data_IF_372451017717
#
_entry.id   IF_372451017717
#
_cell.length_a   1.000
_cell.length_b   1.000
_cell.length_c   1.000
_cell.angle_alpha   90.00
_cell.angle_beta   90.00
_cell.angle_gamma   90.00
#
_symmetry.space_group_name_H-M   'P 1'
#
loop_
_entity.id
_entity.type
_entity.pdbx_description
1 polymer ?
#
# COMPACT_ATOMS: atom_id res chain seq x y z
N UNK A 1 -28.94 -22.53 10.47
CA UNK A 1 -28.17 -24.03 9.83
C UNK A 1 -29.63 -25.22 9.87
N UNK A 2 -29.53 -25.54 8.02
CA UNK A 2 -30.93 -26.50 8.20
C UNK A 2 -29.86 -27.82 7.79
N UNK A 3 -30.96 -28.97 7.95
CA UNK A 3 -30.32 -30.12 7.60
C UNK A 3 -28.93 -30.61 8.27
N UNK A 4 -28.16 -31.24 7.22
CA UNK A 4 -26.96 -31.88 7.73
C UNK A 4 -25.49 -30.47 8.05
N UNK A 5 -25.97 -29.26 7.69
CA UNK A 5 -25.25 -28.40 7.79
C UNK A 5 -24.31 -28.11 9.33
N UNK A 6 -24.82 -28.44 9.73
CA UNK A 6 -24.07 -28.09 11.33
C UNK A 6 -23.13 -29.41 11.30
N UNK A 7 -23.42 -30.99 10.98
CA UNK A 7 -22.26 -31.83 11.00
C UNK A 7 -21.44 -31.36 10.32
N UNK A 8 -21.78 -31.31 9.10
CA UNK A 8 -20.67 -30.82 7.86
C UNK A 8 -19.55 -29.98 8.32
N UNK A 9 -20.52 -28.93 8.62
CA UNK A 9 -19.21 -27.60 9.46
C UNK A 9 -18.56 -28.08 10.96
N UNK A 10 -19.05 -29.48 11.71
CA UNK A 10 -18.62 -29.54 12.63
C UNK A 10 -17.00 -30.54 12.29
N UNK A 11 -17.42 -31.30 11.32
CA UNK A 11 -16.03 -32.58 10.71
C UNK A 11 -15.23 -31.61 10.17
N UNK A 12 -15.97 -30.54 9.35
CA UNK A 12 -14.59 -29.59 8.41
C UNK A 12 -14.04 -28.94 10.12
N UNK A 13 -14.23 -28.37 11.13
CA UNK A 13 -13.45 -27.92 11.86
C UNK A 13 -12.65 -29.12 12.78
N UNK A 14 -13.33 -30.07 12.60
CA UNK A 14 -12.33 -31.31 13.42
C UNK A 14 -11.33 -31.25 12.59
N UNK A 15 -11.11 -31.30 10.88
CA UNK A 15 -10.36 -31.79 9.91
C UNK A 15 -9.54 -30.68 9.80
N UNK A 16 -9.83 -29.02 9.83
CA UNK A 16 -8.76 -27.87 10.04
C UNK A 16 -7.86 -27.85 11.31
N UNK A 17 -8.40 -28.56 12.57
CA UNK A 17 -8.22 -28.25 13.48
C UNK A 17 -6.48 -29.10 13.68
N UNK A 18 -7.53 -30.48 13.44
CA UNK A 18 -6.17 -31.60 13.47
C UNK A 18 -5.19 -31.21 12.70
N UNK A 19 -5.70 -30.56 11.19
CA UNK A 19 -4.36 -30.52 10.10
C UNK A 19 -3.33 -29.36 11.13
N UNK A 20 -3.79 -28.29 11.36
CA UNK A 20 -3.74 -27.02 11.65
C UNK A 20 -2.82 -26.70 13.25
N UNK A 21 -3.64 -27.65 13.91
CA UNK A 21 -2.92 -27.45 15.60
C UNK A 21 -1.57 -27.49 15.94
N UNK A 22 -0.94 -28.10 14.81
CA UNK A 22 0.73 -28.20 15.13
C UNK A 22 1.75 -27.30 14.53
N UNK A 23 1.19 -26.08 13.98
CA UNK A 23 1.53 -25.15 13.52
C UNK A 23 1.66 -23.85 14.09
N UNK A 24 2.97 -23.33 14.55
CA UNK A 24 3.44 -22.58 15.40
C UNK A 24 2.89 -21.09 15.40
N UNK A 25 2.77 -20.92 13.84
CA UNK A 25 2.41 -19.54 13.50
C UNK A 25 0.79 -19.14 13.40
N UNK A 26 -0.03 -20.40 13.82
CA UNK A 26 -1.27 -19.67 14.15
C UNK A 26 -1.54 -19.53 15.20
N UNK A 27 -1.96 -17.97 15.75
CA UNK A 27 -2.08 -17.39 16.59
C UNK A 27 -3.43 -17.70 17.07
N UNK A 28 -4.42 -17.63 16.39
CA UNK A 28 -6.00 -17.86 16.92
C UNK A 28 -6.78 -18.79 16.01
N UNK A 29 -8.05 -19.03 16.54
CA UNK A 29 -9.06 -19.38 15.97
C UNK A 29 -10.25 -17.94 15.63
N UNK A 30 -11.03 -18.16 14.78
CA UNK A 30 -11.74 -17.16 14.81
C UNK A 30 -13.27 -18.19 14.05
N UNK A 31 -14.40 -18.20 14.31
CA UNK A 31 -15.80 -19.68 14.51
C UNK A 31 -16.17 -18.77 13.31
N UNK A 32 -16.39 -17.02 12.82
CA UNK A 32 -17.21 -16.52 12.20
C UNK A 32 -16.60 -15.82 11.95
N UNK A 33 -16.90 -14.79 10.77
CA UNK A 33 -15.99 -13.34 10.46
C UNK A 33 -17.65 -12.41 10.30
N UNK A 34 -18.51 -11.57 9.62
CA UNK A 34 -19.21 -10.23 10.13
C UNK A 34 -19.80 -10.81 10.99
N UNK A 35 -20.32 -11.70 11.18
CA UNK A 35 -20.92 -12.01 13.31
C UNK A 35 -20.69 -13.21 13.75
N UNK A 36 -20.83 -13.53 14.96
CA UNK A 36 -20.65 -15.03 15.62
C UNK A 36 -22.27 -15.70 15.00
N UNK A 37 -21.25 -17.25 14.58
CA UNK A 37 -22.51 -17.95 14.62
C UNK A 37 -23.02 -18.14 15.18
N UNK A 38 -24.86 -18.60 14.85
CA UNK A 38 -25.62 -19.10 15.75
C UNK A 38 -25.29 -19.60 16.85
N UNK A 39 -26.17 -19.60 18.48
CA UNK A 39 -25.27 -20.37 19.06
C UNK A 39 -25.07 -21.64 19.31
N UNK A 40 -26.21 -22.56 18.87
CA UNK A 40 -26.08 -23.91 18.84
C UNK A 40 -24.30 -24.50 17.82
N UNK A 41 -24.61 -23.75 16.73
CA UNK A 41 -23.41 -23.83 15.59
C UNK A 41 -22.07 -23.32 16.83
N UNK A 42 -21.82 -22.27 17.20
CA UNK A 42 -20.44 -21.99 18.27
C UNK A 42 -20.31 -23.09 19.26
N UNK A 43 -21.67 -23.33 19.78
CA UNK A 43 -21.29 -24.67 20.78
C UNK A 43 -20.63 -25.70 19.95
N UNK A 44 -21.37 -26.36 19.12
CA UNK A 44 -20.85 -27.43 18.05
C UNK A 44 -19.00 -27.49 17.71
N UNK A 45 -18.89 -26.13 17.61
CA UNK A 45 -17.38 -25.69 17.26
C UNK A 45 -16.68 -25.77 18.53
N UNK A 46 -17.15 -25.27 19.53
CA UNK A 46 -16.44 -25.26 20.62
C UNK A 46 -16.24 -26.18 21.09
N UNK A 47 -16.94 -27.51 21.25
CA UNK A 47 -16.73 -28.88 21.71
C UNK A 47 -15.88 -29.63 20.39
N UNK A 48 -16.09 -29.18 19.19
CA UNK A 48 -14.81 -30.17 18.91
C UNK A 48 -13.56 -29.34 18.73
N UNK A 49 -12.99 -28.10 18.40
CA UNK A 49 -12.13 -27.47 19.35
C UNK A 49 -11.23 -27.92 20.59
N UNK A 50 -12.26 -28.20 21.57
CA UNK A 50 -11.99 -28.84 22.70
C UNK A 50 -11.15 -30.56 22.22
N UNK A 51 -12.42 -31.17 22.02
CA UNK A 51 -11.98 -32.54 21.65
C UNK A 51 -10.98 -32.23 20.66
N UNK A 52 -10.20 -31.63 19.62
CA UNK A 52 -9.36 -32.04 19.05
C UNK A 52 -7.99 -31.40 19.30
N UNK A 53 -8.32 -30.97 20.59
CA UNK A 53 -7.16 -30.04 21.57
C UNK A 53 -6.51 -28.88 21.08
N UNK A 54 -7.46 -27.86 20.26
CA UNK A 54 -7.03 -26.84 20.20
C UNK A 54 -5.73 -25.84 20.89
N UNK A 55 -4.56 -25.34 20.32
CA UNK A 55 -3.92 -24.71 21.41
C UNK A 55 -3.80 -23.62 21.63
N UNK A 56 -4.40 -22.86 20.59
CA UNK A 56 -4.47 -21.33 20.55
C UNK A 56 -6.04 -20.82 21.21
N UNK A 57 -6.10 -19.25 21.33
CA UNK A 57 -7.26 -18.42 21.71
C UNK A 57 -8.30 -18.79 20.61
N UNK A 58 -9.91 -18.92 21.07
CA UNK A 58 -11.01 -19.28 20.51
C UNK A 58 -11.35 -18.23 20.41
N UNK A 59 -11.91 -16.98 19.72
CA UNK A 59 -12.67 -15.88 18.91
C UNK A 59 -14.28 -16.13 18.52
N UNK A 60 -14.83 -15.71 18.77
CA UNK A 60 -16.19 -15.96 18.07
C UNK A 60 -16.51 -15.85 16.78
N UNK A 61 -15.75 -14.49 16.34
CA UNK A 61 -16.02 -14.04 14.80
C UNK A 61 -14.99 -13.17 14.73
N UNK A 62 -14.26 -12.49 13.47
CA UNK A 62 -13.53 -11.50 13.30
C UNK A 62 -14.30 -9.83 13.80
N UNK A 63 -15.84 -10.19 13.99
CA UNK A 63 -16.53 -8.83 14.15
C UNK A 63 -16.26 -8.53 15.30
N UNK A 64 -16.98 -6.93 15.92
CA UNK A 64 -17.07 -6.77 17.61
C UNK A 64 -17.98 -6.78 17.83
N UNK A 65 -18.78 -7.74 17.30
CA UNK A 65 -20.17 -8.04 17.61
C UNK A 65 -19.92 -9.30 18.97
N UNK A 66 -20.91 -9.21 20.01
CA UNK A 66 -20.86 -10.00 20.93
C UNK A 66 -21.46 -11.16 20.52
N UNK A 67 -21.29 -12.29 20.98
CA UNK A 67 -21.54 -13.81 20.81
C UNK A 67 -21.91 -14.01 22.54
N UNK A 68 -22.78 -15.45 22.51
CA UNK A 68 -22.75 -15.54 23.92
C UNK A 68 -21.85 -16.65 24.51
N UNK A 69 -21.02 -16.91 23.88
CA UNK A 69 -19.47 -16.84 24.74
C UNK A 69 -19.00 -15.82 25.40
N UNK A 70 -19.69 -14.72 24.87
CA UNK A 70 -18.65 -12.78 25.63
C UNK A 70 -18.47 -12.58 24.55
N UNK A 71 -17.76 -10.97 24.74
CA UNK A 71 -17.25 -10.10 23.87
C UNK A 71 -16.02 -10.76 22.24
N UNK A 72 -16.01 -10.03 21.56
CA UNK A 72 -15.08 -11.26 20.91
C UNK A 72 -13.43 -10.40 21.19
N UNK A 73 -13.43 -9.03 21.52
CA UNK A 73 -12.46 -8.18 21.20
C UNK A 73 -11.43 -7.97 19.97
N UNK A 74 -12.57 -7.98 18.80
CA UNK A 74 -11.90 -7.67 17.68
C UNK A 74 -12.56 -6.38 17.29
N UNK A 75 -12.03 -5.37 16.20
CA UNK A 75 -12.88 -4.41 15.33
C UNK A 75 -12.82 -5.15 14.30
N UNK A 76 -14.25 -4.58 13.42
CA UNK A 76 -14.21 -4.53 12.58
C UNK A 76 -15.68 -3.08 11.79
N UNK A 77 -14.95 -2.23 12.06
CA UNK A 77 -15.35 -1.34 12.09
C UNK A 77 -15.65 0.24 10.36
N UNK A 78 -14.87 -0.53 9.57
CA UNK A 78 -14.53 0.01 8.42
C UNK A 78 -13.20 0.93 8.42
N UNK A 79 -13.42 2.16 7.80
CA UNK A 79 -13.84 2.18 6.64
C UNK A 79 -13.46 0.93 5.29
N UNK A 80 -14.73 1.23 4.72
CA UNK A 80 -14.40 0.90 3.21
C UNK A 80 -14.15 1.26 2.12
N UNK A 81 -14.92 2.38 1.98
CA UNK A 81 -14.54 3.39 0.81
C UNK A 81 -13.01 4.67 1.21
N UNK A 82 -13.04 5.62 0.50
CA UNK A 82 -12.05 6.06 0.83
C UNK A 82 -12.41 7.32 1.55
N UNK A 83 -10.56 7.46 2.48
CA UNK A 83 -10.38 8.31 3.64
C UNK A 83 -9.25 8.99 3.53
N UNK A 84 -9.00 10.35 4.04
CA UNK A 84 -7.84 10.73 3.55
C UNK A 84 -6.91 10.38 4.56
N UNK A 85 -5.49 10.06 4.38
CA UNK A 85 -4.32 9.38 4.73
C UNK A 85 -4.21 9.76 6.62
N UNK A 86 -4.61 10.90 6.79
CA UNK A 86 -4.83 11.42 8.54
C UNK A 86 -5.73 10.34 9.03
N UNK A 87 -6.84 10.02 8.61
CA UNK A 87 -7.80 9.66 8.95
C UNK A 87 -7.91 8.37 10.13
N UNK A 88 -6.29 7.71 9.56
CA UNK A 88 -5.97 6.72 10.59
C UNK A 88 -5.50 6.56 11.80
N UNK A 89 -4.85 7.99 11.91
CA UNK A 89 -4.23 8.64 13.39
C UNK A 89 -5.29 9.79 13.77
N UNK A 90 -5.79 10.79 13.54
CA UNK A 90 -6.83 11.35 14.12
C UNK A 90 -7.94 10.62 14.43
N UNK A 91 -8.76 9.33 13.97
CA UNK A 91 -10.06 8.78 14.46
C UNK A 91 -9.49 7.79 15.48
N UNK A 92 -10.44 7.77 16.95
CA UNK A 92 -9.84 7.12 17.86
C UNK A 92 -11.57 6.65 18.15
N UNK A 93 -12.47 6.20 17.44
CA UNK A 93 -13.60 5.81 17.57
C UNK A 93 -14.38 4.71 16.57
N UNK A 94 -14.03 4.84 15.52
CA UNK A 94 -14.27 3.67 14.20
C UNK A 94 -12.91 3.00 13.88
N UNK A 95 -12.48 3.57 12.74
CA UNK A 95 -11.52 2.58 11.80
C UNK A 95 -9.86 2.61 12.20
N UNK A 96 -10.08 3.93 13.16
CA UNK A 96 -8.65 4.57 13.29
C UNK A 96 -7.92 3.68 13.76
N UNK A 97 -6.20 4.07 14.01
CA UNK A 97 -5.57 2.80 14.64
C UNK A 97 -5.60 2.78 15.86
N UNK A 98 -6.45 1.48 16.30
CA UNK A 98 -6.51 1.15 17.48
C UNK A 98 -7.33 -0.06 17.88
N UNK A 99 -7.09 -0.92 19.02
CA UNK A 99 -7.24 -2.38 18.74
C UNK A 99 -6.56 -3.63 17.80
N UNK A 100 -7.23 -4.51 17.53
CA UNK A 100 -7.25 -5.33 16.24
C UNK A 100 -8.45 -5.29 15.60
N UNK A 101 -8.04 -4.28 14.01
CA UNK A 101 -9.07 -4.23 13.10
C UNK A 101 -8.61 -5.38 12.30
N UNK A 102 -9.76 -6.39 12.07
CA UNK A 102 -9.82 -7.73 11.82
C UNK A 102 -9.82 -7.44 10.26
N UNK A 103 -10.62 -6.22 9.62
CA UNK A 103 -11.03 -6.12 8.14
C UNK A 103 -11.24 -4.41 7.86
N UNK A 104 -10.68 -3.97 7.38
CA UNK A 104 -10.62 -2.40 6.59
C UNK A 104 -10.13 -2.43 5.33
N UNK A 105 -9.90 -1.01 5.01
CA UNK A 105 -9.61 -0.99 3.62
C UNK A 105 -10.14 0.67 3.22
N UNK A 106 -8.70 1.31 2.74
CA UNK A 106 -8.47 2.81 2.43
C UNK A 106 -9.54 2.94 1.28
N UNK A 107 -10.20 2.41 0.77
CA UNK A 107 -11.14 1.78 -0.79
C UNK A 107 -11.16 1.34 -1.77
N UNK A 108 -11.61 2.13 -3.30
CA UNK A 108 -11.18 1.51 -4.23
C UNK A 108 -9.74 1.21 -4.50
N UNK A 109 -9.76 0.10 -5.34
CA UNK A 109 -7.91 0.07 -5.73
C UNK A 109 -8.50 -0.18 -7.40
N UNK A 110 -8.34 0.68 -7.87
CA UNK A 110 -7.96 0.89 -9.38
C UNK A 110 -6.89 0.48 -10.17
N UNK A 111 -7.08 -0.56 -10.87
CA UNK A 111 -6.62 -1.57 -11.76
C UNK A 111 -5.48 -0.24 -13.01
N UNK A 112 -3.97 -0.94 -13.29
CA UNK A 112 -3.23 -0.31 -14.15
C UNK A 112 -3.96 -0.37 -15.66
N UNK A 113 -3.80 0.19 -16.28
CA UNK A 113 -4.59 0.22 -17.95
C UNK A 113 -4.31 -0.67 -18.65
N UNK A 114 -3.40 -1.38 -18.24
CA UNK A 114 -2.92 -2.75 -18.91
C UNK A 114 -4.00 -3.87 -18.57
N UNK A 115 -4.58 -3.88 -17.21
CA UNK A 115 -5.05 -4.85 -16.44
C UNK A 115 -6.91 -4.25 -16.97
N UNK A 116 -6.77 -3.05 -16.59
CA UNK A 116 -8.47 -2.53 -17.29
C UNK A 116 -8.73 -2.82 -18.95
N UNK A 117 -7.66 -2.85 -19.19
CA UNK A 117 -8.12 -3.29 -21.06
C UNK A 117 -8.28 -4.32 -21.26
N UNK A 118 -8.36 -5.44 -20.10
CA UNK A 118 -8.59 -7.01 -20.15
C UNK A 118 -9.76 -7.15 -20.25
N UNK A 119 -10.58 -6.04 -19.14
CA UNK A 119 -11.76 -6.40 -18.46
C UNK A 119 -13.02 -5.18 -18.70
N UNK A 120 -12.52 -4.26 -19.09
CA UNK A 120 -13.47 -3.13 -19.45
C UNK A 120 -13.45 -3.13 -20.93
N UNK A 121 -14.60 -3.03 -21.62
CA UNK A 121 -14.59 -2.59 -23.20
C UNK A 121 -13.54 -1.42 -23.96
N UNK A 122 -13.60 -1.48 -24.63
CA UNK A 122 -12.35 -0.46 -25.05
C UNK A 122 -13.50 1.09 -25.72
N UNK A 123 -15.12 0.93 -25.61
CA UNK A 123 -15.39 1.74 -26.11
C UNK A 123 -15.54 2.56 -24.62
N UNK A 124 -15.74 1.56 -23.52
CA UNK A 124 -15.68 1.71 -21.83
C UNK A 124 -15.12 2.24 -20.92
N UNK A 125 -13.64 2.56 -21.58
CA UNK A 125 -12.60 2.59 -20.73
C UNK A 125 -12.82 4.16 -20.68
N UNK A 126 -13.27 5.41 -21.31
CA UNK A 126 -13.48 6.07 -20.71
C UNK A 126 -14.36 7.24 -21.45
N UNK A 127 -15.12 8.20 -20.67
CA UNK A 127 -15.10 8.30 -19.67
C UNK A 127 -15.50 7.11 -18.29
N UNK A 128 -15.49 7.13 -17.36
CA UNK A 128 -16.21 6.59 -16.35
C UNK A 128 -17.34 6.64 -16.30
N UNK A 129 -18.03 5.31 -16.61
CA UNK A 129 -20.15 4.93 -16.62
C UNK A 129 -20.44 3.81 -16.03
N UNK A 130 -21.11 3.04 -16.70
CA UNK A 130 -21.86 2.01 -15.65
C UNK A 130 -20.90 1.00 -15.52
N UNK A 131 -20.37 0.65 -16.76
CA UNK A 131 -19.47 -0.54 -16.72
C UNK A 131 -18.52 -0.67 -15.53
N UNK A 132 -18.03 0.52 -15.66
CA UNK A 132 -16.88 0.98 -14.28
C UNK A 132 -17.44 0.42 -12.94
N UNK A 133 -18.73 1.05 -12.62
CA UNK A 133 -19.88 0.75 -11.41
C UNK A 133 -20.11 -0.51 -11.03
N UNK A 134 -20.02 -1.61 -12.70
CA UNK A 134 -20.62 -2.92 -12.30
C UNK A 134 -19.53 -3.11 -11.82
N UNK A 135 -18.21 -3.25 -11.92
CA UNK A 135 -16.91 -3.80 -11.58
C UNK A 135 -16.32 -3.27 -10.13
N UNK A 136 -17.35 -1.91 -9.42
CA UNK A 136 -16.93 -1.47 -8.25
C UNK A 136 -17.53 -2.36 -7.02
N UNK A 137 -18.15 -3.26 -7.28
CA UNK A 137 -18.77 -4.24 -6.35
C UNK A 137 -20.33 -3.67 -6.63
N UNK A 138 -21.51 -4.80 -5.88
CA UNK A 138 -22.50 -4.29 -6.04
C UNK A 138 -23.19 -4.20 -4.62
N UNK A 139 -24.61 -3.41 -4.64
CA UNK A 139 -25.31 -3.13 -3.38
C UNK A 139 -24.76 -1.58 -3.34
N UNK A 140 -24.47 -1.88 -1.73
CA UNK A 140 -23.98 -0.03 -1.54
C UNK A 140 -22.55 0.23 -1.85
N UNK A 141 -21.48 -0.63 -2.83
CA UNK A 141 -20.57 -0.78 -2.61
C UNK A 141 -20.48 -0.48 -4.71
N UNK A 142 -21.33 -0.29 -5.05
CA UNK A 142 -21.82 -0.48 -7.06
C UNK A 142 -21.25 0.83 -7.66
N UNK A 143 -20.92 1.86 -7.19
CA UNK A 143 -20.01 3.13 -7.26
C UNK A 143 -19.00 3.67 -7.15
N UNK A 144 -18.04 4.34 -7.72
CA UNK A 144 -16.99 5.17 -7.63
C UNK A 144 -17.35 6.34 -7.04
N UNK A 145 -18.47 6.59 -7.05
CA UNK A 145 -19.10 8.20 -6.17
C UNK A 145 -18.15 8.78 -5.37
N UNK A 146 -17.84 8.07 -4.30
CA UNK A 146 -17.02 9.10 -3.52
C UNK A 146 -15.61 9.13 -3.52
N UNK A 147 -15.39 8.20 -4.04
CA UNK A 147 -14.03 7.84 -3.97
C UNK A 147 -13.81 9.12 -5.30
N UNK A 148 -14.56 8.93 -6.55
CA UNK A 148 -13.80 9.95 -7.52
C UNK A 148 -14.38 11.80 -7.57
N UNK A 149 -15.06 11.87 -6.16
CA UNK A 149 -15.73 12.76 -6.03
C UNK A 149 -14.22 13.27 -5.05
N UNK A 150 -13.81 12.44 -4.22
CA UNK A 150 -12.48 12.75 -3.18
C UNK A 150 -11.28 12.81 -3.96
N UNK A 151 -11.11 12.06 -5.22
CA UNK A 151 -9.82 12.55 -6.36
C UNK A 151 -10.27 14.19 -6.80
N UNK A 152 -11.36 13.90 -7.65
CA UNK A 152 -11.45 15.47 -8.08
C UNK A 152 -11.42 16.55 -7.01
N UNK A 153 -11.73 16.52 -5.87
CA UNK A 153 -11.20 17.29 -4.75
C UNK A 153 -10.00 17.81 -4.33
N UNK A 154 -9.14 16.25 -4.12
CA UNK A 154 -7.60 16.67 -3.82
C UNK A 154 -7.22 16.60 -5.29
N UNK A 155 -6.75 16.03 -6.58
CA UNK A 155 -6.00 16.14 -7.28
C UNK A 155 -6.42 16.90 -8.85
N UNK A 156 -8.14 17.62 -8.60
CA UNK A 156 -8.80 17.68 -9.87
C UNK A 156 -9.33 16.78 -11.03
N UNK A 157 -10.27 17.55 -11.24
CA UNK A 157 -11.31 16.76 -12.39
C UNK A 157 -9.67 15.90 -13.12
N UNK A 158 -10.33 14.23 -13.82
CA UNK A 158 -9.03 13.77 -14.40
C UNK A 158 -9.69 13.86 -15.96
N UNK A 159 -8.94 13.98 -17.02
CA UNK A 159 -8.49 14.84 -18.65
C UNK A 159 -8.61 13.57 -19.35
N UNK A 160 -8.50 12.21 -19.02
CA UNK A 160 -8.10 11.26 -19.51
C UNK A 160 -8.08 9.98 -19.13
N UNK A 161 -8.30 8.71 -19.57
CA UNK A 161 -7.70 7.60 -18.42
C UNK A 161 -6.76 7.53 -18.14
N UNK A 162 -4.97 7.57 -18.18
CA UNK A 162 -3.69 8.02 -18.18
C UNK A 162 -3.81 8.67 -17.03
N UNK A 163 -4.75 10.20 -17.05
CA UNK A 163 -4.65 10.71 -15.74
C UNK A 163 -5.60 10.59 -14.58
N UNK A 164 -6.08 9.95 -15.03
CA UNK A 164 -7.40 9.27 -14.16
C UNK A 164 -6.64 7.75 -13.01
N UNK A 165 -6.00 7.09 -14.02
CA UNK A 165 -5.05 5.93 -13.57
C UNK A 165 -3.62 6.37 -12.39
N UNK A 166 -2.99 7.62 -13.07
CA UNK A 166 -2.34 8.21 -12.26
C UNK A 166 -1.97 8.52 -10.92
N UNK A 167 -3.44 9.27 -10.91
CA UNK A 167 -4.13 9.85 -9.93
C UNK A 167 -4.74 8.94 -8.32
N UNK A 168 -5.31 7.62 -9.53
CA UNK A 168 -5.86 6.49 -8.43
C UNK A 168 -4.38 5.95 -7.86
N UNK A 169 -3.38 5.67 -8.30
CA UNK A 169 -2.18 5.18 -7.75
C UNK A 169 -1.68 5.87 -7.04
N UNK A 170 -1.56 7.56 -7.06
CA UNK A 170 -0.80 7.91 -5.95
C UNK A 170 -1.70 7.72 -4.11
N UNK A 171 -2.94 8.45 -4.85
CA UNK A 171 -4.05 7.80 -3.54
C UNK A 171 -4.26 6.88 -3.52
N UNK A 172 -4.15 5.09 -3.97
CA UNK A 172 -3.94 3.89 -2.86
C UNK A 172 -2.53 4.00 -2.86
N UNK A 173 -1.73 4.26 -3.32
CA UNK A 173 -0.30 4.21 -2.38
C UNK A 173 -0.34 5.06 -1.27
N UNK A 174 -0.68 6.32 -1.02
CA UNK A 174 -0.43 7.10 -0.31
C UNK A 174 -1.59 6.40 1.32
N UNK A 175 -2.81 5.80 0.73
CA UNK A 175 -4.53 5.39 1.56
C UNK A 175 -3.30 4.19 2.40
N UNK A 176 -3.34 3.57 1.98
CA UNK A 176 -2.87 2.07 1.97
C UNK A 176 -1.46 1.84 3.37
N UNK A 177 -0.11 2.88 2.69
CA UNK A 177 0.73 3.24 3.16
C UNK A 177 0.50 3.73 5.04
N UNK A 178 -0.61 4.98 4.80
CA UNK A 178 -1.07 5.35 6.06
C UNK A 178 -1.56 5.06 6.91
N UNK A 179 -2.92 4.25 6.22
CA UNK A 179 -2.91 3.37 7.17
C UNK A 179 -2.18 1.97 7.75
N UNK A 180 -1.21 1.11 7.25
CA UNK A 180 -0.40 0.65 7.61
C UNK A 180 0.46 1.25 8.29
N UNK A 181 1.63 2.16 8.35
CA UNK A 181 2.10 3.00 9.12
C UNK A 181 1.24 3.66 10.57
N UNK A 182 -0.04 4.28 10.59
CA UNK A 182 -0.63 4.43 11.75
C UNK A 182 -0.73 3.11 12.45
N UNK A 183 -1.34 1.96 12.69
CA UNK A 183 -1.16 0.73 12.97
C UNK A 183 0.25 0.19 13.77
N UNK A 184 1.44 0.78 13.18
CA UNK A 184 2.57 0.35 13.20
C UNK A 184 3.03 1.50 14.39
N UNK A 185 2.88 2.57 14.27
CA UNK A 185 3.32 3.91 14.94
C UNK A 185 2.64 3.60 16.19
N UNK A 186 1.02 3.41 16.02
CA UNK A 186 0.35 3.21 17.42
C UNK A 186 0.47 1.77 18.20
N UNK A 187 1.88 1.26 18.03
CA UNK A 187 2.06 -0.09 19.16
C UNK A 187 2.05 0.76 20.67
N UNK A 188 1.55 -0.41 21.93
CA UNK A 188 0.23 -1.10 21.66
C UNK A 188 -1.29 -0.50 21.80
N UNK A 189 -1.28 0.24 21.46
CA UNK A 189 -2.86 0.82 21.42
C UNK A 189 -3.56 -0.06 20.31
N UNK A 190 -2.71 -0.05 19.22
CA UNK A 190 -3.12 -0.59 18.01
C UNK A 190 -2.23 -2.34 18.58
N UNK A 191 -3.12 -2.85 18.32
CA UNK A 191 -2.47 -4.70 17.98
C UNK A 191 -2.48 -5.29 16.52
N UNK A 192 -2.75 -4.86 15.44
CA UNK A 192 -3.02 -5.25 14.08
C UNK A 192 -4.08 -4.62 13.45
N UNK A 193 -3.73 -4.79 12.01
CA UNK A 193 -4.85 -4.54 11.26
C UNK A 193 -4.22 -5.62 9.83
N UNK A 194 -5.77 -5.71 9.17
CA UNK A 194 -5.86 -6.81 8.78
C UNK A 194 -6.21 -6.06 6.77
N UNK A 195 -5.59 -5.98 6.27
CA UNK A 195 -5.75 -5.64 5.14
C UNK A 195 -7.49 -6.08 3.95
N UNK A 196 -8.48 -5.92 3.86
CA UNK A 196 -9.28 -6.21 2.96
C UNK A 196 -9.35 -5.69 1.26
N UNK A 197 -9.08 -6.69 0.54
CA UNK A 197 -8.49 -7.47 0.85
C UNK A 197 -6.97 -7.89 -0.26
N UNK A 198 -6.33 -9.44 -0.41
CA UNK A 198 -5.01 -9.42 -0.87
C UNK A 198 -4.92 -9.32 -2.62
N UNK A 199 -6.29 -10.04 -3.28
CA UNK A 199 -6.50 -10.17 -4.19
C UNK A 199 -8.01 -10.40 -4.40
N UNK A 200 -8.47 -10.47 -5.70
CA UNK A 200 -9.49 -10.58 -6.30
C UNK A 200 -9.89 -11.83 -6.86
N UNK A 201 -11.58 -12.42 -6.86
CA UNK A 201 -11.61 -13.43 -7.43
C UNK A 201 -12.27 -13.53 -8.79
N UNK A 202 -12.78 -12.25 -9.53
CA UNK A 202 -13.01 -11.54 -10.63
C UNK A 202 -11.95 -10.41 -10.85
N UNK A 203 -12.62 -9.50 -11.71
CA UNK A 203 -12.03 -8.06 -12.12
C UNK A 203 -12.62 -7.37 -11.61
N UNK A 204 -12.61 -6.79 -10.29
CA UNK A 204 -12.91 -5.45 -9.94
C UNK A 204 -11.99 -4.19 -9.46
N UNK A 205 -12.73 -3.45 -9.16
CA UNK A 205 -12.14 -2.11 -8.79
C UNK A 205 -12.00 -1.95 -7.71
N UNK A 206 -12.24 -2.77 -6.50
CA UNK A 206 -12.32 -2.10 -4.75
C UNK A 206 -10.96 -3.58 -4.38
N UNK A 207 -10.62 -2.59 -3.01
CA UNK A 207 -10.11 -3.26 -2.09
C UNK A 207 -8.73 -4.28 -2.06
N UNK A 208 -8.57 -4.46 -3.35
CA UNK A 208 -7.00 -5.35 -3.79
C UNK A 208 -5.36 -4.59 -3.40
N UNK A 209 -5.10 -5.42 -3.18
CA UNK A 209 -3.46 -5.56 -3.60
C UNK A 209 -3.04 -5.67 -4.62
N UNK A 210 -3.29 -7.10 -4.85
CA UNK A 210 -2.85 -7.31 -6.92
C UNK A 210 -4.67 -7.85 -7.04
N UNK A 211 -4.70 -6.83 -8.31
CA UNK A 211 -5.85 -7.17 -9.15
C UNK A 211 -5.89 -8.99 -9.39
N UNK A 212 -7.24 -8.91 -10.10
CA UNK A 212 -7.51 -10.43 -10.92
C UNK A 212 -6.60 -10.93 -11.39
N UNK A 213 -5.97 -9.90 -12.29
CA UNK A 213 -4.73 -10.53 -13.45
C UNK A 213 -3.12 -10.62 -12.43
N UNK A 214 -3.20 -10.70 -11.11
CA UNK A 214 -2.16 -10.26 -10.68
C UNK A 214 -1.20 -9.03 -10.59
N UNK A 215 -1.68 -8.52 -11.32
CA UNK A 215 -0.56 -7.61 -11.46
C UNK A 215 -0.92 -6.26 -9.95
N UNK A 216 0.33 -5.97 -9.46
CA UNK A 216 0.34 -5.31 -8.37
C UNK A 216 0.39 -3.52 -8.81
N UNK A 217 -0.14 -2.64 -8.21
CA UNK A 217 -0.42 -1.15 -8.62
C UNK A 217 0.01 -0.66 -7.25
N UNK A 218 -0.28 1.00 -7.14
CA UNK A 218 0.39 1.46 -6.10
C UNK A 218 0.13 1.50 -4.72
N UNK A 219 -1.22 0.94 -4.32
CA UNK A 219 -1.58 0.16 -3.19
C UNK A 219 -1.05 -0.61 -2.39
N UNK A 220 -0.44 -1.74 -3.33
CA UNK A 220 0.54 -2.87 -2.93
C UNK A 220 2.11 -1.84 -2.58
N UNK A 221 2.34 -1.41 -3.48
CA UNK A 221 3.69 -0.62 -2.65
C UNK A 221 3.87 0.05 -1.52
N UNK A 222 2.23 0.94 -1.09
CA UNK A 222 2.58 1.38 -0.22
C UNK A 222 2.21 0.70 1.01
N UNK A 223 1.58 -0.50 0.67
CA UNK A 223 1.34 -1.22 1.88
C UNK A 223 3.18 -2.11 2.12
N UNK A 224 3.58 -2.52 1.44
CA UNK A 224 4.73 -3.06 0.89
C UNK A 224 5.92 -2.03 1.56
N UNK A 225 5.99 -0.55 1.37
CA UNK A 225 6.49 0.50 2.13
C UNK A 225 6.04 0.41 3.59
N UNK A 226 5.37 0.25 3.87
CA UNK A 226 4.42 0.90 5.25
C UNK A 226 5.11 -0.52 6.08
N UNK A 227 5.44 -2.09 5.50
CA UNK A 227 5.61 -2.80 6.19
C UNK A 227 7.20 -3.28 6.48
N UNK A 228 7.85 -2.34 6.17
CA UNK A 228 9.62 -2.48 6.27
C UNK A 228 9.69 -3.04 7.76
N UNK A 229 10.74 -3.83 7.83
CA UNK A 229 10.74 -4.46 9.53
C UNK A 229 11.20 -3.51 10.34
N UNK A 230 12.27 -2.33 9.61
CA UNK A 230 12.60 -1.16 10.51
C UNK A 230 12.07 -0.59 9.72
N UNK A 231 11.56 0.07 10.06
CA UNK A 231 10.67 1.62 9.05
C UNK A 231 10.83 2.78 9.86
N UNK A 232 11.19 4.32 8.89
CA UNK A 232 10.67 5.50 9.13
C UNK A 232 10.04 6.32 8.74
N UNK A 233 8.75 7.10 9.49
CA UNK A 233 7.79 7.12 8.98
C UNK A 233 7.31 8.63 9.47
N UNK A 234 6.42 9.14 8.77
CA UNK A 234 5.81 11.02 8.85
C UNK A 234 4.44 10.62 9.50
N UNK A 235 4.08 11.32 10.84
CA UNK A 235 2.34 10.92 11.26
C UNK A 235 1.68 12.15 10.96
N UNK A 236 0.62 11.57 10.74
CA UNK A 236 -0.50 12.73 9.75
C UNK A 236 -1.36 13.76 10.77
N UNK A 237 -1.01 13.37 11.91
CA UNK A 237 -2.18 14.13 13.65
C UNK A 237 -1.16 15.56 14.04
N UNK A 238 0.03 15.17 14.29
CA UNK A 238 1.24 15.74 14.98
C UNK A 238 2.55 15.75 13.89
N UNK A 239 2.75 15.86 13.34
CA UNK A 239 3.66 16.12 12.54
C UNK A 239 5.39 15.85 12.67
N UNK A 240 4.74 14.30 13.39
CA UNK A 240 6.12 13.94 14.75
C UNK A 240 6.86 12.98 13.42
N UNK A 241 8.24 12.60 13.36
CA UNK A 241 9.00 11.45 12.31
C UNK A 241 9.08 10.31 13.52
N UNK A 242 8.43 9.09 13.28
CA UNK A 242 8.77 7.66 14.15
C UNK A 242 9.50 6.59 13.54
N UNK A 243 10.26 5.93 13.94
CA UNK A 243 11.01 4.51 13.83
C UNK A 243 10.33 3.57 14.63
N UNK A 244 9.75 2.77 13.57
CA UNK A 244 9.27 1.75 14.11
C UNK A 244 10.25 0.39 13.86
N UNK A 245 10.38 -0.29 14.75
CA UNK A 245 11.15 -1.87 15.08
C UNK A 245 10.28 -3.14 15.24
N UNK A 246 10.15 -4.00 13.92
CA UNK A 246 8.88 -4.59 14.27
C UNK A 246 9.98 -6.00 14.27
N UNK A 247 11.47 -5.93 14.09
CA UNK A 247 12.51 -6.92 14.73
C UNK A 247 12.37 -7.34 15.80
N UNK A 248 12.71 -8.71 15.97
CA UNK A 248 13.16 -9.15 17.41
C UNK A 248 14.49 -8.98 18.26
N UNK A 249 14.95 -8.20 17.12
CA UNK A 249 16.63 -7.97 18.11
C UNK A 249 16.55 -6.29 18.22
N UNK A 250 17.39 -5.80 19.29
CA UNK A 250 17.26 -4.14 19.37
C UNK A 250 18.18 -3.22 17.52
N UNK A 251 18.21 -2.62 17.90
CA UNK A 251 18.49 -1.54 16.74
C UNK A 251 19.66 -0.48 17.47
N UNK A 252 20.54 0.10 17.17
CA UNK A 252 21.63 0.68 17.66
C UNK A 252 22.39 1.57 16.26
N UNK A 253 22.72 3.14 16.80
CA UNK A 253 23.50 3.80 16.19
C UNK A 253 22.46 4.31 14.80
N UNK A 254 21.16 3.90 14.64
CA UNK A 254 20.74 4.54 13.56
C UNK A 254 20.84 5.91 12.88
N UNK A 255 20.70 6.48 11.96
CA UNK A 255 21.09 7.94 11.44
C UNK A 255 19.48 7.79 10.88
N UNK A 256 18.54 8.47 11.56
CA UNK A 256 16.88 9.42 10.74
C UNK A 256 17.88 10.48 10.22
N UNK A 257 16.97 10.60 9.25
CA UNK A 257 17.74 12.36 8.01
C UNK A 257 16.06 12.41 7.99
N UNK A 258 15.76 13.89 7.96
CA UNK A 258 14.80 14.36 7.54
C UNK A 258 14.75 15.83 6.74
N UNK A 259 14.21 15.46 5.65
CA UNK A 259 13.77 16.65 5.10
C UNK A 259 12.76 17.13 4.58
N UNK A 260 12.56 18.40 4.65
CA UNK A 260 10.91 19.09 4.24
C UNK A 260 11.79 20.38 3.02
N UNK A 261 10.88 20.06 1.91
CA UNK A 261 11.18 21.18 0.64
C UNK A 261 9.68 21.59 0.79
N UNK A 262 9.74 22.84 0.10
CA UNK A 262 8.20 23.47 -0.17
C UNK A 262 8.42 22.57 -2.26
N UNK A 263 7.31 22.91 -2.68
CA UNK A 263 6.84 22.49 -4.35
C UNK A 263 8.06 23.31 -5.12
N UNK A 264 8.81 24.30 -5.14
CA UNK A 264 9.96 24.39 -5.81
C UNK A 264 11.45 23.86 -5.32
N UNK A 265 11.31 22.95 -4.11
CA UNK A 265 12.38 21.74 -3.63
C UNK A 265 13.09 23.23 -2.77
N UNK A 266 12.87 24.31 -2.40
CA UNK A 266 13.47 25.05 -1.18
C UNK A 266 13.47 24.60 -0.37
N UNK A 267 14.64 24.05 0.63
CA UNK A 267 14.76 23.70 1.87
C UNK A 267 13.73 24.71 3.17
N UNK A 268 12.94 23.60 3.75
CA UNK A 268 12.57 24.35 4.50
C UNK A 268 12.69 24.00 6.11
N UNK A 269 13.42 22.69 5.95
CA UNK A 269 13.71 22.53 7.37
C UNK A 269 14.83 20.83 7.07
N UNK A 270 15.56 20.85 7.81
CA UNK A 270 16.41 19.59 7.72
C UNK A 270 17.03 19.01 9.26
N UNK A 271 17.13 18.14 9.22
CA UNK A 271 17.69 17.51 10.66
C UNK A 271 17.58 16.27 10.72
N UNK A 272 19.07 15.44 11.50
CA UNK A 272 19.37 14.21 11.36
C UNK A 272 19.74 14.10 12.80
N UNK A 273 19.29 12.63 13.21
CA UNK A 273 18.97 12.52 15.13
C UNK A 273 19.42 11.23 14.89
N UNK A 274 20.61 10.48 15.78
CA UNK A 274 20.80 9.33 16.25
C UNK A 274 19.41 8.58 17.22
N UNK A 275 19.34 7.33 16.63
CA UNK A 275 18.41 6.27 16.63
C UNK A 275 18.77 5.10 17.63
N UNK A 276 18.51 4.70 18.78
CA UNK A 276 18.45 3.33 19.37
C UNK A 276 17.37 2.98 20.07
N UNK A 277 17.25 1.68 19.40
CA UNK A 277 15.69 1.09 20.23
C UNK A 277 15.78 -0.11 20.54
N UNK A 278 14.59 -0.57 21.54
CA UNK A 278 14.86 -1.88 21.44
C UNK A 278 13.62 -2.81 20.47
N UNK A 279 14.23 -4.28 20.71
CA UNK A 279 13.15 -5.23 19.80
C UNK A 279 11.73 -4.70 20.21
N UNK A 280 11.09 -4.97 18.63
CA UNK A 280 9.89 -4.64 18.65
C UNK A 280 8.99 -3.23 19.20
N UNK A 281 10.10 -2.07 19.10
CA UNK A 281 9.64 -1.31 19.35
C UNK A 281 9.16 0.60 18.66
N UNK A 282 8.88 1.14 19.55
CA UNK A 282 8.34 2.47 18.35
C UNK A 282 8.71 3.72 18.93
N UNK A 283 9.79 4.51 18.10
CA UNK A 283 10.03 5.75 18.92
C UNK A 283 9.78 6.92 17.87
N UNK A 284 8.83 7.80 18.56
CA UNK A 284 9.09 9.88 18.28
C UNK A 284 10.49 9.94 18.20
N UNK A 285 11.33 10.37 17.54
CA UNK A 285 12.24 10.70 16.97
C UNK A 285 12.27 12.51 17.14
N UNK A 286 11.66 13.08 16.44
CA UNK A 286 11.26 14.60 15.98
C UNK A 286 10.01 15.02 15.55
N UNK A 287 9.56 16.16 15.58
CA UNK A 287 8.35 16.67 15.14
C UNK A 287 8.62 17.69 14.01
N UNK A 288 8.93 17.84 13.09
CA UNK A 288 8.79 18.79 12.24
C UNK A 288 7.79 20.01 12.36
N UNK A 289 8.77 21.00 11.84
CA UNK A 289 8.04 22.44 12.27
C UNK A 289 6.19 22.59 11.15
N UNK A 290 5.62 23.14 11.75
CA UNK A 290 4.23 23.50 10.88
C UNK A 290 4.62 24.61 9.14
N UNK A 291 4.49 23.94 8.57
CA UNK A 291 4.86 24.20 6.83
C UNK A 291 3.99 25.73 6.97
N UNK A 292 4.35 26.72 7.11
CA UNK A 292 3.25 28.07 6.95
C UNK A 292 2.03 27.73 5.64
N UNK A 293 0.89 27.91 5.63
CA UNK A 293 0.34 28.08 5.09
C UNK A 293 -0.05 29.72 4.51
N UNK A 294 0.67 29.73 3.22
CA UNK A 294 -0.28 31.61 2.89
C UNK A 294 -1.74 31.60 2.27
N UNK A 295 -2.12 32.69 1.93
CA UNK A 295 -3.92 32.42 1.32
C UNK A 295 -3.93 31.26 0.40
N UNK A 296 -3.21 30.65 -0.12
CA UNK A 296 -3.25 29.38 -1.37
C UNK A 296 -3.00 28.63 -0.95
N UNK A 297 -3.42 27.35 -0.61
CA UNK A 297 -3.19 26.35 -0.01
C UNK A 297 -1.91 25.54 -1.48
N UNK A 298 -0.91 25.12 -0.43
CA UNK A 298 0.39 24.64 -1.36
C UNK A 298 0.46 23.37 -0.77
N UNK A 299 1.40 22.53 -2.13
CA UNK A 299 2.23 21.26 -1.73
C UNK A 299 3.52 21.51 -1.16
N UNK A 300 4.02 20.57 -0.42
CA UNK A 300 5.61 20.60 0.18
C UNK A 300 5.99 18.93 0.23
N UNK A 301 7.04 18.38 0.50
CA UNK A 301 7.24 17.23 0.43
C UNK A 301 8.46 16.91 1.39
N UNK A 302 8.04 15.88 2.17
CA UNK A 302 8.80 15.05 3.38
C UNK A 302 9.68 13.82 3.07
N UNK A 303 11.29 13.76 2.63
CA UNK A 303 11.76 12.88 2.67
C UNK A 303 12.57 12.49 3.69
N UNK A 304 12.21 11.11 4.15
CA UNK A 304 12.40 10.46 5.67
C UNK A 304 13.81 9.53 4.63
N UNK A 305 14.98 9.07 5.47
CA UNK A 305 15.97 8.37 5.39
C UNK A 305 16.56 7.33 6.75
N UNK A 306 16.72 6.38 7.06
CA UNK A 306 16.94 5.32 7.78
C UNK A 306 17.65 4.86 7.65
N UNK A 307 19.32 5.37 7.97
CA UNK A 307 20.53 4.50 8.04
C UNK A 307 21.38 3.94 9.22
N UNK A 308 21.95 2.65 8.49
CA UNK A 308 22.47 1.65 10.09
C UNK A 308 23.95 2.45 10.24
N UNK A 309 24.87 1.99 11.44
CA UNK A 309 25.49 2.66 11.55
C UNK A 309 26.97 2.42 10.81
N UNK A 310 26.70 1.74 9.64
CA UNK A 310 27.75 1.41 9.03
C UNK A 310 27.56 2.11 7.22
N UNK A 311 26.27 3.34 7.70
CA UNK A 311 25.79 4.12 6.46
C UNK A 311 24.74 3.44 5.72
N UNK A 312 24.70 2.00 5.31
CA UNK A 312 23.83 1.20 4.76
C UNK A 312 22.08 2.00 5.00
N UNK A 313 21.60 2.48 3.61
CA UNK A 313 20.14 2.70 3.52
C UNK A 313 19.04 1.13 4.25
N UNK A 314 18.45 1.58 5.61
CA UNK A 314 17.63 0.45 6.20
C UNK A 314 16.29 1.10 5.34
N UNK A 315 15.69 2.13 5.50
CA UNK A 315 14.40 2.52 5.36
C UNK A 315 14.27 3.82 4.65
N UNK A 316 13.85 4.15 3.84
CA UNK A 316 13.63 5.38 3.30
C UNK A 316 12.00 5.62 3.04
N UNK A 317 11.38 7.25 2.90
CA UNK A 317 10.30 7.18 2.58
C UNK A 317 9.93 8.63 2.10
N UNK A 318 8.82 8.94 1.60
CA UNK A 318 8.67 10.10 0.94
C UNK A 318 7.28 10.47 0.63
N UNK A 319 6.97 11.72 1.25
CA UNK A 319 5.76 12.51 1.63
C UNK A 319 5.22 13.39 0.58
N UNK A 320 4.47 13.62 -0.43
CA UNK A 320 3.42 14.87 -0.87
C UNK A 320 2.25 15.14 0.02
N UNK A 321 2.55 16.32 0.83
CA UNK A 321 1.47 16.74 1.80
C UNK A 321 1.09 17.77 1.13
N UNK A 322 -0.21 18.18 1.66
CA UNK A 322 -0.87 20.02 1.62
C UNK A 322 -0.79 20.67 2.87
N UNK A 323 -0.75 21.63 3.05
CA UNK A 323 -1.07 22.99 3.62
C UNK A 323 -2.57 23.15 4.10
N UNK A 324 -3.24 22.68 3.38
CA UNK A 324 -4.76 22.71 3.72
C UNK A 324 -4.84 20.95 4.01
N UNK A 325 -5.20 21.18 5.91
CA UNK A 325 -5.85 19.69 6.33
C UNK A 325 -7.31 19.39 5.67
N UNK A 326 -7.55 17.79 6.06
CA UNK A 326 -9.11 17.62 5.62
C UNK A 326 -9.69 17.37 6.61
N UNK A 327 -10.83 17.59 6.81
CA UNK A 327 -11.94 17.44 7.81
C UNK A 327 -13.15 16.63 7.77
N UNK A 328 -13.26 16.12 8.65
CA UNK A 328 -14.48 15.16 8.70
C UNK A 328 -15.78 15.44 9.35
N UNK A 329 -17.10 14.81 8.62
CA UNK A 329 -18.11 14.87 9.30
C UNK A 329 -18.27 13.38 10.29
N UNK A 330 -17.52 13.24 11.49
CA UNK A 330 -17.84 12.33 12.61
C UNK A 330 -18.97 11.63 12.66
N UNK A 331 -20.19 12.42 12.70
CA UNK A 331 -21.43 12.25 13.19
C UNK A 331 -22.29 11.40 12.05
N UNK A 332 -21.53 11.38 10.84
CA UNK A 332 -22.46 10.91 9.44
C UNK A 332 -21.51 9.49 9.20
N UNK A 333 -20.63 9.32 10.12
CA UNK A 333 -19.84 8.23 10.15
C UNK A 333 -20.39 6.38 9.72
N UNK A 334 -20.27 5.89 9.15
CA UNK A 334 -20.49 4.55 8.64
C UNK A 334 -19.71 3.68 8.54
N UNK A 335 -19.94 2.42 8.28
CA UNK A 335 -19.27 1.10 8.89
C UNK A 335 -18.80 1.44 6.75
N UNK A 336 -18.97 1.76 6.45
CA UNK A 336 -18.32 2.11 5.00
C UNK A 336 -17.85 2.91 4.87
N UNK A 337 -18.11 4.37 4.99
CA UNK A 337 -17.31 5.54 5.10
C UNK A 337 -17.63 6.41 6.15
N UNK A 338 -16.92 7.16 6.17
CA UNK A 338 -16.51 8.47 7.08
C UNK A 338 -16.57 10.06 6.26
N UNK A 339 -17.55 10.49 6.03
CA UNK A 339 -17.79 11.87 5.10
C UNK A 339 -16.55 12.85 5.15
N UNK A 340 -16.11 13.80 4.12
CA UNK A 340 -14.93 14.28 4.08
C UNK A 340 -15.96 15.68 3.80
N UNK A 341 -15.80 16.92 4.83
CA UNK A 341 -16.24 18.41 4.38
C UNK A 341 -15.11 18.92 3.79
N UNK A 342 -13.91 19.05 3.70
CA UNK A 342 -13.07 19.49 3.24
C UNK A 342 -11.91 18.27 3.11
N UNK A 343 -11.15 18.89 1.86
CA UNK A 343 -10.10 17.74 1.30
C UNK A 343 -8.43 18.53 1.24
N UNK A 344 -7.61 17.59 1.29
CA UNK A 344 -6.78 18.67 1.16
C UNK A 344 -6.28 18.93 -0.57
N UNK A 345 -5.45 19.81 -0.68
CA UNK A 345 -5.15 20.01 -1.90
C UNK A 345 -4.11 19.51 -2.54
N UNK A 346 -4.22 19.09 -3.47
CA UNK A 346 -2.46 18.29 -4.08
C UNK A 346 -2.46 18.44 -5.67
N UNK A 347 -3.82 19.72 -6.04
CA UNK A 347 -3.99 19.78 -7.58
C UNK A 347 -2.58 20.63 -8.05
N UNK A 348 -1.92 21.24 -7.29
CA UNK A 348 -0.42 21.98 -7.45
C UNK A 348 0.80 20.36 -8.68
N UNK A 349 0.43 19.51 -7.42
CA UNK A 349 1.29 18.36 -8.18
C UNK A 349 1.69 18.66 -9.67
N UNK A 350 0.14 18.70 -10.74
CA UNK A 350 0.07 19.24 -12.19
C UNK A 350 1.29 20.06 -12.81
N UNK A 351 1.43 21.04 -11.63
CA UNK A 351 2.82 21.94 -11.96
C UNK A 351 3.78 21.24 -11.93
N UNK A 352 3.95 20.25 -11.33
CA UNK A 352 5.53 19.74 -11.61
C UNK A 352 6.10 19.62 -13.04
N UNK A 353 7.24 20.38 -13.18
CA UNK A 353 8.00 20.38 -14.44
C UNK A 353 8.32 19.08 -15.24
N UNK A 354 8.12 18.69 -16.27
CA UNK A 354 8.51 17.04 -16.92
C UNK A 354 9.73 16.77 -16.36
N UNK A 355 9.85 15.75 -16.45
CA UNK A 355 11.56 15.30 -16.21
C UNK A 355 11.81 13.64 -16.95
N UNK A 356 13.28 13.41 -16.92
CA UNK A 356 13.90 12.04 -17.61
C UNK A 356 14.86 11.96 -16.90
N UNK A 357 14.56 10.49 -16.39
CA UNK A 357 15.67 9.51 -15.63
C UNK A 357 16.60 9.05 -16.40
N UNK A 358 17.98 9.50 -16.02
CA UNK A 358 19.09 8.35 -16.47
C UNK A 358 18.66 6.86 -15.85
N UNK A 359 18.92 6.08 -16.76
CA UNK A 359 18.34 4.63 -16.43
C UNK A 359 19.39 3.56 -17.02
N UNK A 360 19.86 2.70 -16.48
CA UNK A 360 20.26 1.36 -16.52
C UNK A 360 19.63 0.09 -16.61
N UNK A 361 19.55 -1.60 -16.98
CA UNK A 361 18.80 -2.22 -16.69
C UNK A 361 19.75 -3.46 -17.14
N UNK A 362 19.70 -4.30 -16.37
CA UNK A 362 20.25 -5.64 -16.44
C UNK A 362 20.01 -7.03 -15.84
N UNK A 363 20.10 -7.92 -16.41
CA UNK A 363 19.58 -9.12 -15.96
C UNK A 363 21.37 -9.70 -14.95
N UNK A 364 20.26 -10.21 -14.16
CA UNK A 364 21.69 -10.70 -13.02
C UNK A 364 20.82 -12.33 -12.56
N UNK A 365 21.84 -13.84 -13.18
CA UNK A 365 21.70 -14.72 -12.83
C UNK A 365 21.14 -14.87 -10.64
N UNK A 366 20.05 -15.65 -10.62
CA UNK A 366 19.71 -16.16 -9.09
C UNK A 366 20.21 -17.28 -8.88
N UNK A 367 20.07 -18.14 -8.09
CA UNK A 367 19.80 -19.44 -7.57
C UNK A 367 18.42 -20.06 -7.63
N UNK A 368 17.34 -19.51 -7.60
CA UNK A 368 15.93 -19.50 -7.92
C UNK A 368 15.32 -18.80 -9.06
N UNK A 369 16.30 -18.36 -10.14
CA UNK A 369 15.51 -17.65 -11.22
C UNK A 369 16.15 -16.87 -11.57
N UNK A 370 15.69 -15.19 -12.38
CA UNK A 370 16.42 -14.37 -12.71
C UNK A 370 15.99 -12.95 -11.82
N UNK A 371 16.78 -11.89 -12.02
CA UNK A 371 16.17 -10.80 -11.69
C UNK A 371 16.67 -9.66 -12.47
N UNK A 372 16.42 -8.28 -12.45
CA UNK A 372 16.68 -7.35 -12.73
C UNK A 372 16.99 -6.55 -12.47
N UNK A 373 18.54 -6.00 -12.04
CA UNK A 373 18.33 -5.02 -11.51
C UNK A 373 18.44 -3.33 -12.32
N UNK A 374 17.82 -2.45 -11.71
CA UNK A 374 17.66 -1.32 -12.58
C UNK A 374 18.13 -0.20 -11.60
N UNK A 375 19.02 0.69 -11.98
CA UNK A 375 19.41 2.26 -11.18
C UNK A 375 19.03 3.07 -11.89
N UNK A 376 18.32 4.35 -11.20
CA UNK A 376 17.67 5.13 -11.52
C UNK A 376 18.79 6.18 -11.26
N UNK A 377 18.49 7.31 -11.82
CA UNK A 377 19.25 8.47 -11.77
C UNK A 377 18.52 9.69 -11.63
N UNK A 378 18.06 10.38 -10.95
CA UNK A 378 17.78 11.84 -11.12
C UNK A 378 18.62 12.99 -11.97
N UNK A 379 19.10 13.13 -13.25
CA UNK A 379 20.19 13.94 -13.49
C UNK A 379 19.31 15.45 -13.44
N UNK A 380 17.92 15.56 -13.66
CA UNK A 380 17.17 17.24 -14.01
C UNK A 380 17.13 18.53 -13.06
N UNK A 381 16.38 19.12 -12.78
CA UNK A 381 16.53 19.98 -11.67
C UNK A 381 14.78 19.71 -10.99
N UNK A 382 14.43 19.17 -11.35
CA UNK A 382 12.91 18.82 -11.51
C UNK A 382 12.87 17.29 -9.95
N UNK A 383 11.79 17.52 -9.20
CA UNK A 383 11.51 16.00 -8.61
C UNK A 383 11.11 14.86 -10.19
N UNK A 384 11.47 14.07 -10.03
CA UNK A 384 10.51 13.05 -10.32
C UNK A 384 9.65 12.18 -9.34
N UNK A 385 8.70 12.21 -9.50
CA UNK A 385 8.05 11.94 -8.94
C UNK A 385 6.69 10.74 -9.56
N UNK A 386 6.04 9.85 -8.35
CA UNK A 386 5.87 8.38 -8.21
C UNK A 386 6.63 7.51 -9.66
N UNK A 387 7.65 7.38 -9.90
CA UNK A 387 8.28 6.75 -10.87
C UNK A 387 7.62 5.43 -10.81
N UNK A 388 6.42 4.53 -11.84
CA UNK A 388 6.83 3.45 -12.21
C UNK A 388 7.52 2.39 -13.15
N UNK A 389 8.19 1.73 -12.42
CA UNK A 389 8.90 0.91 -13.25
C UNK A 389 7.98 -0.55 -13.84
N UNK A 390 7.95 -1.38 -15.27
CA UNK A 390 7.36 -2.20 -15.19
C UNK A 390 8.82 -2.97 -16.38
N UNK A 391 8.58 -4.73 -15.98
CA UNK A 391 9.37 -5.19 -17.55
C UNK A 391 8.42 -5.27 -18.42
N UNK A 392 8.11 -5.16 -19.14
CA UNK A 392 7.60 -5.86 -20.74
C UNK A 392 8.28 -6.78 -21.61
N UNK A 393 7.11 -7.68 -22.77
CA UNK A 393 7.81 -8.53 -23.43
C UNK A 393 6.95 -8.92 -24.40
N UNK A 394 7.32 -9.59 -25.35
CA UNK A 394 6.27 -9.50 -26.35
C UNK A 394 6.26 -8.57 -27.85
N UNK A 395 4.88 -8.80 -28.88
CA UNK A 395 4.61 -7.76 -29.55
C UNK A 395 2.86 -7.68 -30.04
N UNK A 396 2.31 -7.28 -29.15
CA UNK A 396 2.09 -6.10 -28.76
C UNK A 396 3.44 -6.11 -27.43
N UNK A 397 3.60 -5.06 -27.23
CA UNK A 397 4.48 -5.53 -25.94
C UNK A 397 3.54 -5.75 -24.42
N UNK A 398 3.43 -6.50 -23.97
CA UNK A 398 2.77 -6.76 -22.15
C UNK A 398 3.86 -6.90 -21.07
N UNK A 399 3.21 -6.49 -19.86
CA UNK A 399 4.21 -6.41 -18.60
C UNK A 399 3.80 -7.72 -17.90
N UNK A 400 4.94 -8.53 -18.22
CA UNK A 400 5.70 -9.35 -17.52
C UNK A 400 4.75 -10.22 -16.29
N UNK A 401 4.31 -10.81 -15.60
CA UNK A 401 3.58 -11.12 -14.61
C UNK A 401 4.01 -12.92 -14.06
N UNK A 402 4.39 -13.25 -13.13
CA UNK A 402 4.15 -11.90 -11.97
C UNK A 402 5.69 -11.65 -11.58
N UNK A 403 5.88 -10.19 -11.14
CA UNK A 403 7.55 -10.03 -10.89
C UNK A 403 7.19 -9.00 -9.82
N UNK A 404 8.11 -9.94 -8.93
CA UNK A 404 8.59 -9.33 -7.45
C UNK A 404 9.23 -7.95 -7.48
N UNK A 405 8.97 -6.68 -7.38
CA UNK A 405 9.85 -5.66 -7.61
C UNK A 405 10.00 -5.36 -6.06
N UNK A 406 11.19 -4.90 -5.74
CA UNK A 406 12.11 -4.87 -4.07
C UNK A 406 11.20 -3.55 -3.98
N UNK A 407 11.05 -2.39 -4.71
CA UNK A 407 10.15 -1.21 -4.93
C UNK A 407 9.51 -0.57 -5.86
N UNK A 408 8.82 0.01 -6.21
CA UNK A 408 8.38 0.87 -7.15
C UNK A 408 7.57 2.16 -6.92
N UNK A 409 7.04 3.08 -8.16
CA UNK A 409 6.23 4.75 -7.86
C UNK A 409 7.51 5.21 -6.58
N UNK A 410 8.82 5.34 -6.75
CA UNK A 410 10.08 5.74 -6.50
C UNK A 410 9.57 7.35 -6.27
N UNK A 411 10.12 7.90 -5.75
CA UNK A 411 10.32 9.55 -5.93
C UNK A 411 11.91 9.90 -5.43
N UNK A 412 12.32 10.81 -6.61
CA UNK A 412 13.56 10.87 -6.56
C UNK A 412 13.90 12.71 -6.56
N UNK A 413 14.59 13.15 -5.10
CA UNK A 413 14.97 14.80 -5.71
C UNK A 413 16.13 14.63 -6.63
N UNK A 414 16.45 16.39 -7.09
CA UNK A 414 17.87 16.32 -7.97
C UNK A 414 18.78 15.38 -7.59
N UNK A 415 19.62 14.97 -8.14
CA UNK A 415 20.72 14.45 -8.08
C UNK A 415 20.55 13.09 -7.30
N UNK A 416 19.43 12.40 -7.01
CA UNK A 416 19.26 11.12 -6.27
C UNK A 416 19.29 10.29 -7.30
N UNK A 417 20.08 8.66 -6.61
CA UNK A 417 20.20 7.86 -7.20
C UNK A 417 19.47 6.69 -6.56
N UNK A 418 18.60 5.55 -7.15
CA UNK A 418 18.18 4.74 -6.78
C UNK A 418 18.60 3.73 -7.62
N UNK A 419 18.96 2.16 -6.90
CA UNK A 419 18.74 0.79 -7.31
C UNK A 419 17.51 0.47 -6.37
N UNK A 420 16.51 -0.90 -7.80
CA UNK A 420 15.50 -1.31 -7.35
C UNK A 420 15.99 -2.59 -8.22
N UNK A 421 15.27 -3.84 -7.28
CA UNK A 421 15.33 -4.77 -8.39
C UNK A 421 13.92 -5.52 -8.10
N UNK A 422 14.53 -6.18 -9.65
CA UNK A 422 12.65 -6.97 -10.00
C UNK A 422 12.83 -8.17 -10.08
N UNK A 423 12.33 -9.22 -9.30
CA UNK A 423 12.62 -10.53 -9.42
C UNK A 423 11.55 -11.44 -9.86
N UNK A 424 11.97 -12.69 -11.17
CA UNK A 424 11.19 -13.32 -11.55
C UNK A 424 11.35 -14.86 -10.77
N UNK A 425 10.01 -15.24 -10.47
CA UNK A 425 10.14 -16.21 -10.12
C UNK A 425 10.35 -18.05 -10.74
N UNK A 426 10.49 -17.64 -12.12
CA UNK A 426 10.38 -18.70 -13.24
C UNK A 426 11.55 -17.97 -14.17
N UNK A 427 12.43 -18.52 -14.57
CA UNK A 427 13.56 -18.13 -15.53
C UNK A 427 12.95 -18.10 -16.80
N UNK A 428 11.69 -19.00 -17.59
CA UNK A 428 11.07 -18.51 -18.55
C UNK A 428 9.89 -17.16 -19.01
N UNK A 429 10.27 -16.88 -17.67
CA UNK A 429 8.45 -15.96 -17.63
C UNK A 429 9.12 -14.63 -18.36
N UNK A 430 10.40 -14.06 -18.67
CA UNK A 430 11.43 -12.65 -19.18
C UNK A 430 11.70 -13.07 -21.04
N UNK A 431 10.68 -14.07 -21.00
CA UNK A 431 10.84 -14.03 -22.91
C UNK A 431 11.95 -13.68 -23.80
N UNK A 432 12.11 -13.65 -24.45
CA UNK A 432 12.90 -13.20 -25.46
C UNK A 432 13.17 -11.55 -25.80
N UNK A 433 13.88 -10.64 -25.57
CA UNK A 433 14.30 -9.17 -25.44
C UNK A 433 13.24 -8.55 -24.49
N UNK A 434 13.30 -8.86 -23.27
CA UNK A 434 12.55 -8.00 -22.75
C UNK A 434 13.06 -6.50 -22.19
N UNK A 435 12.30 -5.58 -22.11
CA UNK A 435 12.25 -3.86 -21.89
C UNK A 435 11.74 -3.41 -21.05
N UNK A 436 12.19 -2.82 -20.17
CA UNK A 436 11.98 -1.67 -18.97
C UNK A 436 11.49 -0.61 -19.51
N UNK A 437 10.18 -0.94 -18.72
CA UNK A 437 9.56 0.79 -19.24
C UNK A 437 9.35 1.39 -17.92
N UNK A 438 9.44 2.79 -17.89
CA UNK A 438 9.32 3.99 -16.92
C UNK A 438 9.02 4.72 -17.64
N UNK A 439 7.75 5.22 -16.09
CA UNK A 439 6.83 5.98 -16.37
C UNK A 439 5.97 6.61 -14.98
N UNK A 440 5.74 7.49 -15.10
CA UNK A 440 5.75 8.35 -13.83
C UNK A 440 4.39 9.58 -13.86
N UNK A 441 4.52 10.17 -12.64
CA UNK A 441 3.44 11.54 -12.48
C UNK A 441 3.80 12.36 -13.78
N UNK A 442 5.21 12.82 -13.76
CA UNK A 442 5.65 14.17 -14.49
C UNK A 442 6.69 13.81 -15.29
N UNK A 443 6.92 11.75 -15.18
CA UNK A 443 7.96 11.58 -16.39
C UNK A 443 7.60 11.26 -17.39
N UNK A 444 8.54 11.64 -18.42
CA UNK A 444 8.44 11.28 -19.78
C UNK A 444 8.59 9.89 -20.10
N UNK A 445 7.67 9.17 -20.42
CA UNK A 445 7.78 7.91 -20.63
C UNK A 445 9.00 7.23 -21.76
N UNK A 446 9.51 6.16 -20.97
CA UNK A 446 10.65 5.57 -21.83
C UNK A 446 10.74 4.31 -21.77
N UNK A 447 11.37 3.77 -22.97
CA UNK A 447 11.65 2.11 -22.93
C UNK A 447 13.01 1.76 -23.17
N UNK A 448 13.76 1.18 -22.45
CA UNK A 448 15.14 0.62 -21.83
C UNK A 448 15.07 -0.71 -22.76
N UNK A 449 15.88 -1.16 -23.31
CA UNK A 449 16.47 -2.86 -23.70
C UNK A 449 16.96 -3.39 -22.21
N UNK A 450 16.62 -4.38 -21.50
CA UNK A 450 17.43 -5.07 -20.61
C UNK A 450 18.66 -5.90 -21.24
N UNK A 451 20.02 -5.16 -20.45
CA UNK A 451 21.18 -5.57 -20.92
C UNK A 451 21.48 -6.73 -20.34
N UNK A 452 22.11 -7.60 -20.94
CA UNK A 452 22.43 -8.97 -20.38
C UNK A 452 23.62 -8.45 -19.78
N UNK A 453 24.42 -9.08 -17.55
CA UNK A 453 25.61 -8.88 -17.45
C UNK A 453 26.54 -9.31 -17.91
N UNK A 454 27.22 -8.61 -18.58
CA UNK A 454 28.82 -9.28 -18.91
C UNK A 454 29.15 -8.67 -20.53
N UNK A 455 28.18 -8.40 -21.19
CA UNK A 455 28.89 -7.70 -22.54
C UNK A 455 29.38 -5.85 -22.43
N UNK A 456 30.09 -6.46 -22.03
CA UNK A 456 31.10 -4.74 -22.34
C UNK A 456 30.30 -4.37 -23.97
N UNK A 457 29.77 -3.47 -23.77
CA UNK A 457 29.56 -2.83 -25.30
C UNK A 457 30.49 -2.51 -26.26
N UNK A 458 31.66 -3.27 -26.58
CA UNK A 458 32.84 -2.86 -27.34
C UNK A 458 32.19 -1.99 -28.21
N UNK A 459 32.17 -1.01 -28.79
CA UNK A 459 32.11 0.14 -29.43
C UNK A 459 32.14 -0.24 -30.86
N UNK A 460 31.04 -0.11 -32.00
CA UNK A 460 31.32 -0.09 -33.03
C UNK A 460 32.00 0.77 -33.60
N UNK A 461 33.60 0.13 -34.31
CA UNK A 461 34.54 0.97 -34.86
C UNK A 461 34.12 1.13 -36.55
N UNK A 462 34.04 2.79 -36.46
CA UNK A 462 33.60 3.50 -37.68
C UNK A 462 34.34 2.34 -38.96
N UNK A 463 33.59 1.97 -40.06
CA UNK A 463 34.01 1.79 -41.39
C UNK A 463 33.13 2.85 -42.10
#
# INVERSE_FOLDING_TARGET
WKGDQLAVGSASVRSQSLRLRAHPSLLMWLNGSDKPPPADVEQAYLQVLKETSWPNPIVSSASQTPADSGPSGMKMTGPYDYVPPSYWLVDTKHGGAYGFNTETSPGPAVPTPNSLKKFIPADHLWPIDEVWNFHAGSSRFRTLENYNAALNAEYGPPTDLDDYNRKSQAMAYDGERAMFEAYSRNKYTSTGVIQWMLNNAWPSLIWHLHDYNLEPAGGYFGTKKANEPVHIMYAYDDRSIAVVNSTYEPVSGMKASVRVVDFNLKELFSQEETVDMDADGVQKVLQIPEVPSDATPTVYFVKLSLKDATGRLVSSNFYWLSTKKPEFDWEKTSLIHTPVTSYQDMTRLFKLPKTHLKATAHLRPAKNGEYVEVRLKNTSAALAFQVRLAVEAGKPSEEILPVLWEDNYVSLLPGEERTVEARFPNKHSIGSHPTLKISGWNIEPETLVIGESGTNASNPKKK
#
